data_IF_534876138118
#
_entry.id   IF_534876138118
#
_cell.length_a   1.000
_cell.length_b   1.000
_cell.length_c   1.000
_cell.angle_alpha   90.00
_cell.angle_beta   90.00
_cell.angle_gamma   90.00
#
_symmetry.space_group_name_H-M   'P 1'
#
loop_
_entity.id
_entity.type
_entity.pdbx_description
1 polymer ?
#
# COMPACT_ATOMS: atom_id res chain seq x y z
N UNK A 1 -14.20 3.89 11.63
CA UNK A 1 -14.75 2.63 10.73
C UNK A 1 -13.70 2.49 9.91
N UNK A 2 -13.29 0.79 9.84
CA UNK A 2 -12.05 1.13 8.83
C UNK A 2 -12.08 1.61 7.41
N UNK A 3 -11.34 1.86 6.87
CA UNK A 3 -11.02 3.04 5.77
C UNK A 3 -10.96 1.93 4.53
N UNK A 4 -10.90 0.98 4.82
CA UNK A 4 -11.26 -0.60 3.32
C UNK A 4 -12.43 0.11 2.49
N UNK A 5 -13.45 0.09 3.42
CA UNK A 5 -15.09 0.41 2.82
C UNK A 5 -15.01 1.50 2.23
N UNK A 6 -13.99 2.97 2.24
CA UNK A 6 -14.16 3.89 1.61
C UNK A 6 -14.65 3.93 0.20
N UNK A 7 -13.72 3.09 -0.46
CA UNK A 7 -14.03 2.98 -1.77
C UNK A 7 -15.20 1.92 -2.00
N UNK A 8 -15.52 1.09 -1.52
CA UNK A 8 -17.47 0.64 -1.78
C UNK A 8 -17.99 1.82 -1.71
N UNK A 9 -18.09 2.41 -0.33
CA UNK A 9 -18.83 4.08 -0.02
C UNK A 9 -18.55 4.66 -1.34
N UNK A 10 -17.71 5.18 -1.58
CA UNK A 10 -17.31 6.16 -2.60
C UNK A 10 -18.25 5.65 -4.19
N UNK A 11 -18.18 4.55 -5.07
CA UNK A 11 -18.61 3.61 -5.52
C UNK A 11 -20.20 4.06 -5.45
N UNK A 12 -20.92 3.42 -4.49
CA UNK A 12 -22.17 3.32 -4.07
C UNK A 12 -22.69 5.05 -4.39
N UNK A 13 -21.89 5.79 -3.39
CA UNK A 13 -22.53 7.33 -3.59
C UNK A 13 -22.42 8.08 -4.64
N UNK A 14 -21.22 7.87 -5.73
CA UNK A 14 -21.23 8.85 -7.01
C UNK A 14 -21.14 8.25 -8.17
N UNK A 15 -21.27 7.02 -8.01
CA UNK A 15 -21.46 6.13 -9.21
C UNK A 15 -20.01 6.18 -9.67
N UNK A 16 -19.78 5.27 -10.97
CA UNK A 16 -18.39 5.69 -11.53
C UNK A 16 -18.36 7.10 -12.51
N UNK A 17 -16.96 7.12 -12.33
CA UNK A 17 -16.55 8.61 -12.31
C UNK A 17 -14.89 8.34 -13.09
N UNK A 18 -14.10 8.95 -13.86
CA UNK A 18 -12.73 9.44 -14.45
C UNK A 18 -12.09 9.78 -12.52
N UNK A 19 -11.15 9.19 -11.63
CA UNK A 19 -10.74 9.46 -10.51
C UNK A 19 -9.01 9.97 -10.84
N UNK A 20 -8.44 8.83 -11.65
CA UNK A 20 -6.75 9.61 -12.08
C UNK A 20 -6.39 9.26 -13.74
N UNK A 21 -6.00 10.69 -14.00
CA UNK A 21 -4.92 10.69 -15.09
C UNK A 21 -3.68 10.38 -14.75
N UNK A 22 -3.03 9.65 -15.57
CA UNK A 22 -1.49 9.45 -15.66
C UNK A 22 -0.87 9.23 -17.26
N UNK A 23 -0.29 9.25 -17.49
CA UNK A 23 0.58 8.84 -19.09
C UNK A 23 -0.26 8.95 -19.54
N UNK A 24 -1.07 10.01 -19.90
CA UNK A 24 -2.27 9.99 -21.23
C UNK A 24 -3.01 8.98 -21.01
N UNK A 25 -3.43 8.31 -19.81
CA UNK A 25 -4.24 7.16 -19.62
C UNK A 25 -5.14 7.71 -18.19
N UNK A 26 -6.27 7.55 -18.56
CA UNK A 26 -7.58 7.57 -17.62
C UNK A 26 -7.93 6.33 -16.98
N UNK A 27 -8.65 6.32 -15.50
CA UNK A 27 -8.85 5.54 -14.64
C UNK A 27 -10.20 6.02 -13.84
N UNK A 28 -10.85 5.14 -14.14
CA UNK A 28 -12.29 5.44 -13.25
C UNK A 28 -12.16 4.84 -12.18
N UNK A 29 -12.89 5.73 -10.84
CA UNK A 29 -13.04 4.85 -9.74
C UNK A 29 -13.22 3.21 -9.37
N UNK A 30 -14.11 3.33 -10.42
CA UNK A 30 -14.42 1.67 -10.33
C UNK A 30 -13.02 1.04 -10.43
N UNK A 31 -12.22 1.01 -11.33
CA UNK A 31 -10.96 0.52 -12.29
C UNK A 31 -10.13 0.31 -11.46
N UNK A 32 -9.40 1.49 -10.48
CA UNK A 32 -8.91 1.35 -9.30
C UNK A 32 -9.62 0.86 -8.14
N UNK A 33 -10.30 0.61 -7.76
CA UNK A 33 -11.43 -0.50 -6.68
C UNK A 33 -10.93 -1.63 -7.50
N UNK A 34 -11.02 -2.00 -8.60
CA UNK A 34 -11.53 -3.42 -8.94
C UNK A 34 -9.75 -4.05 -8.93
N UNK A 35 -8.67 -3.41 -9.39
CA UNK A 35 -7.33 -3.32 -9.06
C UNK A 35 -6.91 -3.59 -7.62
N UNK A 36 -7.34 -2.75 -6.93
CA UNK A 36 -7.33 -2.74 -5.23
C UNK A 36 -7.66 -4.11 -4.74
N UNK A 37 -9.13 -4.61 -4.99
CA UNK A 37 -9.86 -6.07 -5.11
C UNK A 37 -9.00 -7.19 -5.36
N UNK A 38 -8.01 -7.03 -6.59
CA UNK A 38 -7.09 -8.46 -6.89
C UNK A 38 -5.75 -7.79 -5.86
N UNK A 39 -5.33 -6.54 -5.64
CA UNK A 39 -4.18 -6.46 -5.32
C UNK A 39 -4.58 -7.22 -3.54
N UNK A 40 -5.57 -6.99 -2.84
CA UNK A 40 -6.12 -7.52 -2.02
C UNK A 40 -5.78 -9.42 -1.43
N UNK A 41 -6.68 -9.72 -2.27
CA UNK A 41 -6.52 -11.50 -3.25
C UNK A 41 -4.79 -11.86 -3.03
N UNK A 42 -4.01 -11.10 -4.25
CA UNK A 42 -2.97 -11.51 -3.95
C UNK A 42 -1.91 -11.45 -3.09
N UNK A 43 -1.98 -9.90 -2.28
CA UNK A 43 -1.11 -10.03 -0.56
C UNK A 43 -2.17 -11.21 0.20
N UNK A 44 -3.58 -11.33 0.07
CA UNK A 44 -3.65 -12.86 1.04
C UNK A 44 -3.00 -13.67 1.11
N UNK A 45 -2.49 -14.43 -0.63
CA UNK A 45 -2.33 -15.09 -1.03
C UNK A 45 -0.83 -15.43 -0.89
N UNK A 46 -0.35 -14.35 -0.69
CA UNK A 46 0.97 -14.24 -0.70
C UNK A 46 1.68 -14.85 1.07
N UNK A 47 0.03 -14.93 2.07
CA UNK A 47 0.18 -14.81 3.23
C UNK A 47 0.27 -13.29 4.25
N UNK A 48 -0.47 -12.52 3.55
CA UNK A 48 -0.55 -11.43 4.24
C UNK A 48 -1.50 -11.31 5.46
N UNK A 49 -0.95 -11.11 6.90
CA UNK A 49 -2.32 -11.33 7.51
C UNK A 49 -2.81 -9.81 7.79
N UNK A 50 -3.83 -9.85 8.42
CA UNK A 50 -4.35 -8.51 9.57
C UNK A 50 -3.17 -7.92 10.15
N UNK A 51 -2.90 -6.96 10.17
CA UNK A 51 -1.43 -5.90 11.15
C UNK A 51 -0.12 -6.46 10.75
N UNK A 52 0.10 -7.51 9.34
CA UNK A 52 1.26 -7.42 8.51
C UNK A 52 1.72 -5.95 7.74
N UNK A 53 2.67 -5.82 7.75
CA UNK A 53 3.25 -3.87 7.49
C UNK A 53 3.74 -4.54 5.74
N UNK A 54 3.03 -3.67 4.86
CA UNK A 54 3.23 -3.64 3.34
C UNK A 54 4.05 -2.15 3.21
N UNK A 55 5.14 -2.25 2.46
CA UNK A 55 6.01 -1.73 2.41
C UNK A 55 5.82 -1.04 0.44
N UNK A 56 5.05 0.21 0.66
CA UNK A 56 4.88 0.74 -0.54
C UNK A 56 6.04 1.47 -0.94
N UNK A 57 7.01 1.50 -1.77
CA UNK A 57 8.04 2.20 -2.15
C UNK A 57 8.02 2.75 -3.63
N UNK A 58 6.87 3.58 -3.93
CA UNK A 58 7.11 3.95 -5.50
C UNK A 58 7.36 5.34 -5.86
N UNK A 59 7.54 5.97 -7.28
CA UNK A 59 6.86 7.34 -7.74
C UNK A 59 5.50 7.58 -7.68
N UNK A 60 4.66 8.41 -7.93
CA UNK A 60 3.72 8.50 -8.34
C UNK A 60 3.44 7.85 -9.09
N UNK A 61 2.64 7.05 -9.38
CA UNK A 61 1.77 5.79 -10.11
C UNK A 61 0.24 5.39 -10.05
N UNK A 62 -0.55 4.85 -11.03
CA UNK A 62 -1.68 4.25 -10.33
C UNK A 62 -1.72 3.42 -9.28
N UNK A 63 -0.47 2.68 -9.04
CA UNK A 63 -0.63 1.13 -8.38
C UNK A 63 -0.35 1.74 -7.04
N UNK A 64 0.26 2.98 -6.81
CA UNK A 64 0.46 3.17 -5.48
C UNK A 64 -1.28 3.35 -4.69
N UNK A 65 -2.38 3.81 -5.07
CA UNK A 65 -3.71 3.67 -4.56
C UNK A 65 -4.15 2.06 -4.77
N UNK A 66 -3.72 1.91 -6.07
CA UNK A 66 -4.37 -0.13 -5.99
C UNK A 66 -3.70 -0.88 -4.42
N UNK A 67 -2.21 -0.49 -4.38
CA UNK A 67 -1.49 -1.00 -3.18
C UNK A 67 -2.58 -0.96 -1.93
N UNK A 68 -2.47 0.55 -1.68
CA UNK A 68 -3.30 0.89 -0.47
C UNK A 68 -4.50 0.48 -0.08
N UNK A 69 -5.15 0.48 -1.69
CA UNK A 69 -7.11 0.00 -1.66
C UNK A 69 -6.88 -1.53 -0.89
N UNK A 70 -5.90 -2.52 -1.71
CA UNK A 70 -5.60 -3.91 -1.27
C UNK A 70 -4.91 -3.87 -0.10
N UNK A 71 -4.05 -3.51 0.47
CA UNK A 71 -3.72 -3.69 1.66
C UNK A 71 -4.25 -3.40 2.85
N UNK A 72 -5.57 -2.31 2.64
CA UNK A 72 -6.22 -1.62 3.87
C UNK A 72 -7.13 -3.29 3.90
N UNK A 73 -8.15 -3.35 2.34
CA UNK A 73 -8.64 -4.43 2.45
C UNK A 73 -8.44 -6.28 3.22
N UNK A 74 -7.28 -6.29 2.81
CA UNK A 74 -6.34 -7.68 3.81
C UNK A 74 -6.16 -7.67 5.44
N UNK A 75 -6.64 -6.25 5.59
CA UNK A 75 -6.51 -5.30 7.06
C UNK A 75 -5.14 -5.67 7.19
N UNK A 76 -4.25 -5.16 6.19
CA UNK A 76 -2.71 -5.37 6.15
C UNK A 76 -2.60 -3.53 6.57
N UNK A 77 -1.15 -3.31 7.21
CA UNK A 77 -0.63 -1.99 7.65
C UNK A 77 0.33 -1.14 6.38
N UNK A 78 -0.02 -0.22 5.88
CA UNK A 78 0.50 0.77 4.53
C UNK A 78 1.93 0.93 5.28
N UNK A 79 2.88 0.53 4.84
CA UNK A 79 4.12 1.38 5.28
C UNK A 79 4.74 2.66 3.58
N UNK A 80 4.23 3.74 3.82
CA UNK A 80 4.73 4.42 2.58
C UNK A 80 5.81 4.75 3.06
N UNK A 81 6.87 4.44 1.89
CA UNK A 81 8.43 5.01 1.88
C UNK A 81 9.19 5.52 0.60
N UNK A 82 9.07 6.96 0.77
CA UNK A 82 9.39 7.72 -0.19
C UNK A 82 11.17 7.12 -0.79
N UNK A 83 10.91 6.66 -2.14
CA UNK A 83 11.78 6.15 -2.97
C UNK A 83 13.08 7.28 -2.97
N UNK A 84 13.15 8.39 -2.42
CA UNK A 84 13.77 9.65 -2.48
C UNK A 84 15.36 8.56 -1.65
N UNK A 85 14.54 7.97 -0.43
CA UNK A 85 15.39 7.07 0.70
C UNK A 85 17.02 6.81 -0.10
N UNK A 86 17.88 6.50 0.52
CA UNK A 86 19.24 5.92 0.25
C UNK A 86 18.86 4.13 0.77
N UNK A 87 19.85 2.95 0.65
CA UNK A 87 19.44 1.80 0.85
C UNK A 87 19.66 1.60 2.35
N UNK A 88 20.26 2.44 2.89
CA UNK A 88 20.60 1.72 4.58
C UNK A 88 19.68 2.17 5.33
N UNK A 89 18.60 3.45 4.69
CA UNK A 89 17.38 4.04 5.45
C UNK A 89 15.98 3.10 5.24
N UNK A 90 16.09 2.28 3.67
CA UNK A 90 15.33 1.51 3.79
C UNK A 90 15.57 0.06 3.96
N UNK A 91 16.90 -0.25 4.51
CA UNK A 91 16.85 -1.06 5.09
C UNK A 91 16.44 -1.14 6.35
N UNK A 92 16.60 -0.07 7.09
CA UNK A 92 16.50 0.64 8.49
C UNK A 92 15.10 0.45 8.53
N UNK A 93 14.20 0.99 7.98
CA UNK A 93 12.86 0.81 7.74
C UNK A 93 11.78 -0.45 7.36
N UNK A 94 12.40 -1.46 6.73
CA UNK A 94 11.83 -2.72 6.33
C UNK A 94 11.86 -3.84 7.64
N UNK A 95 13.76 -3.38 7.98
CA UNK A 95 13.83 -4.03 9.53
C UNK A 95 12.85 -3.87 10.18
N UNK A 96 12.66 -2.36 10.84
CA UNK A 96 12.11 -1.61 12.25
C UNK A 96 10.60 -2.15 12.40
N UNK A 97 10.02 -2.09 10.78
CA UNK A 97 8.56 -2.41 10.62
C UNK A 97 8.39 -3.53 10.53
N UNK A 98 9.02 -4.71 10.32
CA UNK A 98 9.11 -6.14 9.55
C UNK A 98 8.21 -6.72 8.98
N UNK A 99 8.33 -5.40 8.07
CA UNK A 99 7.77 -5.63 6.39
C UNK A 99 7.26 -6.92 5.94
N UNK A 100 6.40 -7.25 5.41
CA UNK A 100 6.35 -8.65 4.71
C UNK A 100 6.28 -8.88 3.19
N UNK A 101 5.84 -8.10 3.12
CA UNK A 101 5.69 -7.40 1.21
C UNK A 101 6.23 -6.16 0.99
N UNK A 102 7.52 -6.17 0.01
CA UNK A 102 7.39 -4.58 -0.50
C UNK A 102 6.65 -4.96 -2.25
N UNK A 103 5.97 -3.62 -2.37
CA UNK A 103 5.60 -3.10 -3.37
C UNK A 103 6.60 -1.93 -4.34
N UNK A 104 7.68 -2.15 -5.15
CA UNK A 104 8.15 -1.14 -5.82
C UNK A 104 8.16 -1.09 -7.22
N UNK A 105 9.14 -0.48 -7.91
CA UNK A 105 9.65 -0.56 -9.17
C UNK A 105 10.96 -1.08 -9.54
N UNK A 106 11.16 -1.74 -10.34
CA UNK A 106 12.32 -1.72 -11.01
C UNK A 106 14.07 -1.11 -10.78
N UNK A 107 13.23 0.25 -11.31
CA UNK A 107 14.80 1.40 -10.99
C UNK A 107 14.93 1.49 -9.19
N UNK A 108 14.18 0.91 -8.32
CA UNK A 108 14.07 0.83 -6.69
C UNK A 108 14.46 -0.09 -6.37
N UNK A 109 14.24 -1.59 -6.55
CA UNK A 109 14.59 -2.83 -6.24
C UNK A 109 15.99 -2.75 -5.65
N UNK A 110 17.37 -2.36 -5.93
CA UNK A 110 18.37 -2.36 -5.81
C UNK A 110 18.20 -2.01 -4.32
N UNK A 111 17.21 -0.95 -3.97
CA UNK A 111 17.45 -0.88 -2.40
C UNK A 111 16.71 -2.24 -1.26
N UNK A 112 16.21 -2.69 -2.11
CA UNK A 112 15.79 -3.75 -1.00
C UNK A 112 15.84 -5.03 -1.75
N UNK A 113 16.57 -5.72 -2.92
CA UNK A 113 16.46 -7.05 -2.60
C UNK A 113 17.78 -7.45 -2.00
N UNK A 114 18.89 -6.73 -1.67
CA UNK A 114 19.99 -6.89 -0.68
C UNK A 114 19.49 -7.79 0.63
N UNK A 115 18.13 -7.42 0.97
CA UNK A 115 17.47 -7.78 2.41
C UNK A 115 16.75 -8.99 2.62
N UNK A 116 16.19 -9.59 0.88
CA UNK A 116 15.61 -10.44 0.39
C UNK A 116 16.40 -11.77 1.35
N UNK A 117 15.98 -12.53 2.14
CA UNK A 117 16.61 -13.60 2.47
C UNK A 117 17.36 -13.77 3.60
N UNK A 118 17.74 -12.67 3.83
CA UNK A 118 18.27 -11.80 5.15
C UNK A 118 17.51 -11.38 5.96
N UNK A 119 16.15 -10.42 5.95
CA UNK A 119 14.97 -9.93 6.86
C UNK A 119 14.09 -11.23 7.01
N UNK A 120 14.05 -11.55 8.02
CA UNK A 120 12.80 -13.13 8.06
C UNK A 120 11.50 -12.76 7.98
N UNK A 121 11.55 -11.49 7.96
CA UNK A 121 9.95 -10.94 7.77
C UNK A 121 9.77 -10.93 6.43
N UNK A 122 10.47 -10.50 5.32
CA UNK A 122 10.60 -9.62 4.21
C UNK A 122 10.52 -11.48 3.33
N UNK A 123 9.41 -11.58 2.99
CA UNK A 123 9.13 -12.73 2.18
C UNK A 123 8.45 -12.28 0.57
N UNK A 124 7.92 -11.07 0.11
CA UNK A 124 7.99 -11.13 -0.92
C UNK A 124 7.96 -9.99 -1.36
N UNK A 125 8.99 -9.37 -3.07
CA UNK A 125 8.91 -8.05 -3.66
C UNK A 125 8.10 -8.10 -4.71
N UNK A 126 7.34 -7.37 -4.96
CA UNK A 126 6.25 -7.46 -6.09
C UNK A 126 7.07 -5.87 -6.85
N UNK A 127 6.94 -5.83 -8.71
CA UNK A 127 7.82 -5.07 -9.53
C UNK A 127 6.31 -4.36 -10.09
N UNK A 128 5.63 -3.06 -10.01
CA UNK A 128 4.66 -2.13 -11.10
C UNK A 128 5.31 -2.28 -12.42
N UNK A 129 6.55 -2.45 -12.89
CA UNK A 129 6.79 -2.34 -14.06
C UNK A 129 8.05 -3.83 -14.75
N UNK A 130 7.77 -4.63 -14.10
CA UNK A 130 8.75 -5.84 -14.53
C UNK A 130 8.50 -6.96 -13.82
N UNK A 131 9.03 -7.88 -13.66
CA UNK A 131 9.23 -9.03 -12.80
C UNK A 131 9.43 -10.43 -13.28
N UNK A 132 9.46 -11.35 -12.91
CA UNK A 132 10.10 -13.06 -13.07
C UNK A 132 11.14 -13.41 -13.52
N UNK A 133 12.01 -11.96 -13.02
CA UNK A 133 13.73 -12.53 -12.64
C UNK A 133 13.93 -12.88 -10.94
N UNK A 134 14.78 -13.97 -10.80
CA UNK A 134 15.23 -14.28 -9.52
C UNK A 134 14.59 -13.88 -8.19
N UNK A 135 13.24 -14.40 -7.89
CA UNK A 135 12.49 -14.25 -6.68
C UNK A 135 11.63 -12.93 -6.40
N UNK A 136 11.79 -12.18 -7.80
CA UNK A 136 11.00 -11.07 -7.85
C UNK A 136 9.69 -11.15 -8.85
N UNK A 137 8.67 -10.54 -7.88
CA UNK A 137 7.45 -11.24 -8.74
C UNK A 137 6.86 -9.42 -10.05
N UNK A 138 6.14 -9.96 -11.10
CA UNK A 138 5.27 -8.88 -11.64
C UNK A 138 3.91 -8.56 -10.63
N UNK A 139 3.78 -7.48 -10.32
CA UNK A 139 2.73 -6.88 -9.56
C UNK A 139 1.83 -6.79 -10.77
N UNK A 140 1.99 -6.66 -12.19
CA UNK A 140 0.36 -6.97 -12.93
C UNK A 140 0.11 -8.53 -13.37
N UNK A 141 1.17 -8.84 -13.40
CA UNK A 141 0.66 -10.59 -13.26
C UNK A 141 0.42 -11.35 -12.19
N UNK A 142 0.43 -10.92 -10.98
CA UNK A 142 0.01 -11.79 -9.92
C UNK A 142 -1.28 -11.09 -9.81
N UNK A 143 -1.71 -9.69 -10.11
CA UNK A 143 -3.36 -9.23 -9.53
C UNK A 143 -4.32 -9.47 -10.66
N UNK A 144 -3.56 -9.99 -12.15
CA UNK A 144 -4.23 -10.13 -13.35
C UNK A 144 -4.90 -11.42 -12.77
N UNK A 145 -4.64 -12.61 -12.19
CA UNK A 145 -4.96 -13.94 -11.76
C UNK A 145 -6.40 -14.18 -10.83
N UNK A 146 -6.31 -12.62 -10.09
CA UNK A 146 -7.21 -12.68 -8.93
C UNK A 146 -8.68 -12.18 -9.22
N UNK A 147 -9.51 -12.56 -8.17
CA UNK A 147 -10.95 -12.08 -8.48
C UNK A 147 -10.99 -10.24 -8.20
N UNK A 148 -12.23 -9.67 -8.96
CA UNK A 148 -11.76 -8.26 -8.72
C UNK A 148 -12.79 -7.64 -7.62
N UNK A 149 -13.31 -8.55 -6.91
CA UNK A 149 -14.47 -8.56 -5.54
C UNK A 149 -13.76 -9.20 -4.62
N UNK A 150 -13.42 -8.33 -3.64
CA UNK A 150 -12.96 -8.70 -2.09
C UNK A 150 -13.89 -8.69 -1.30
N UNK A 151 -14.19 -8.92 -0.07
CA UNK A 151 -14.85 -9.01 1.25
C UNK A 151 -13.72 -8.56 2.03
N UNK A 152 -13.74 -7.19 2.43
CA UNK A 152 -12.71 -6.88 3.43
C UNK A 152 -12.53 -7.29 4.65
N UNK A 153 -11.25 -7.97 5.16
CA UNK A 153 -11.12 -7.90 6.66
C UNK A 153 -11.45 -7.41 7.60
N UNK A 154 -12.30 -7.28 8.66
CA UNK A 154 -12.74 -6.15 9.63
C UNK A 154 -11.58 -6.15 10.17
N UNK A 155 -11.71 -4.88 10.54
CA UNK A 155 -10.97 -4.37 11.55
C UNK A 155 -11.38 -2.96 12.31
N UNK A 156 -10.61 -2.27 14.13
CA UNK A 156 -11.15 -1.99 14.77
C UNK A 156 -11.10 -0.53 14.73
N UNK A 157 -11.18 0.51 14.62
CA UNK A 157 -10.63 1.77 14.56
C UNK A 157 -9.58 2.70 15.23
N UNK A 158 -9.60 1.60 16.18
CA UNK A 158 -8.18 1.69 16.67
C UNK A 158 -7.38 0.51 16.18
N UNK A 159 -7.59 0.02 14.86
CA UNK A 159 -6.57 -0.98 14.50
C UNK A 159 -5.12 0.11 14.02
N UNK A 160 -3.59 -0.15 13.26
CA UNK A 160 -2.96 0.78 12.53
C UNK A 160 -3.67 0.40 11.14
N UNK A 161 -3.43 1.62 10.26
CA UNK A 161 -3.89 1.44 8.89
C UNK A 161 -2.55 1.95 8.22
N UNK A 162 -1.81 2.93 9.07
CA UNK A 162 -0.34 3.27 8.01
C UNK A 162 0.50 3.44 9.02
N UNK A 163 1.94 3.07 8.90
CA UNK A 163 3.05 3.37 9.93
C UNK A 163 3.86 4.62 8.89
N UNK A 164 3.74 5.85 8.88
CA UNK A 164 4.65 6.88 8.45
C UNK A 164 6.23 6.91 9.41
N UNK A 165 6.96 6.86 8.64
CA UNK A 165 8.55 6.62 9.18
C UNK A 165 8.58 8.81 8.78
N UNK A 166 8.89 9.25 9.15
CA UNK A 166 9.72 10.36 9.66
C UNK A 166 11.56 10.37 9.60
N UNK A 167 12.28 11.22 9.73
CA UNK A 167 13.47 11.22 9.16
C UNK A 167 14.11 11.51 11.02
N UNK A 168 13.14 11.85 12.00
CA UNK A 168 13.63 12.36 13.37
C UNK A 168 14.56 13.59 13.51
N UNK A 169 14.58 14.32 14.59
CA UNK A 169 15.42 15.13 14.96
C UNK A 169 16.47 14.87 15.16
N UNK A 170 16.75 13.75 15.10
CA UNK A 170 17.95 13.03 16.69
C UNK A 170 18.36 11.28 16.21
N UNK A 171 18.15 11.58 14.88
CA UNK A 171 19.16 10.37 14.34
C UNK A 171 17.95 9.53 13.31
N UNK A 172 18.23 7.64 13.45
CA UNK A 172 17.17 7.35 12.90
C UNK A 172 16.04 7.35 12.65
N UNK A 173 15.38 7.24 11.51
CA UNK A 173 13.66 7.34 11.16
C UNK A 173 12.82 6.18 11.86
N UNK A 174 12.19 6.99 12.53
CA UNK A 174 11.07 6.71 13.35
C UNK A 174 9.83 6.50 12.71
N UNK A 175 8.74 5.40 12.99
CA UNK A 175 7.44 5.11 12.80
C UNK A 175 6.35 5.84 13.39
N UNK A 176 5.74 6.67 12.78
CA UNK A 176 4.38 7.02 13.40
C UNK A 176 3.17 6.32 13.25
N UNK A 177 2.85 5.40 14.07
CA UNK A 177 1.79 4.85 14.08
C UNK A 177 0.54 5.39 13.54
N UNK A 178 0.04 5.43 12.33
CA UNK A 178 -1.38 6.05 12.58
C UNK A 178 -2.64 5.18 12.31
N UNK A 179 -3.99 4.58 13.66
CA UNK A 179 -5.15 3.94 13.47
C UNK A 179 -5.85 4.27 12.37
N UNK A 180 -6.61 3.76 11.73
CA UNK A 180 -7.78 3.97 10.65
C UNK A 180 -8.54 5.26 11.34
N UNK A 181 -8.90 5.14 12.62
CA UNK A 181 -9.55 6.47 13.07
C UNK A 181 -8.95 7.68 12.88
N UNK A 182 -7.49 7.79 13.38
CA UNK A 182 -6.67 8.92 13.04
C UNK A 182 -6.86 9.53 11.68
N UNK A 183 -6.75 8.65 10.93
CA UNK A 183 -7.13 9.15 9.29
C UNK A 183 -8.12 9.82 8.85
N UNK A 184 -9.26 9.18 9.38
CA UNK A 184 -10.49 9.67 9.59
C UNK A 184 -11.04 10.74 9.50
N UNK A 185 -10.52 10.71 10.88
CA UNK A 185 -10.50 12.13 11.61
C UNK A 185 -9.84 13.14 10.89
N UNK A 186 -8.59 12.79 10.61
CA UNK A 186 -7.69 14.41 9.59
C UNK A 186 -8.38 14.26 8.48
N UNK A 187 -9.05 13.48 8.13
CA UNK A 187 -9.86 13.56 6.41
C UNK A 187 -10.83 14.19 6.44
N UNK A 188 -11.65 14.32 7.66
CA UNK A 188 -13.00 14.79 7.93
C UNK A 188 -12.77 16.20 8.14
N UNK A 189 -11.66 16.58 9.26
CA UNK A 189 -11.43 17.61 9.58
C UNK A 189 -11.12 18.15 7.94
N UNK A 190 -9.81 17.87 7.41
CA UNK A 190 -10.21 18.58 6.03
C UNK A 190 -10.83 18.71 5.44
N UNK A 191 -11.43 18.17 4.86
CA UNK A 191 -13.02 18.41 4.16
C UNK A 191 -13.82 18.94 4.47
N UNK A 192 -13.81 19.15 5.76
CA UNK A 192 -14.96 20.50 6.39
C UNK A 192 -14.58 21.97 6.23
N UNK A 193 -12.86 22.16 5.85
CA UNK A 193 -11.90 23.33 5.96
C UNK A 193 -12.77 23.86 4.77
N UNK A 194 -12.84 22.46 2.85
CA UNK A 194 -13.27 23.35 1.87
C UNK A 194 -14.63 23.73 2.19
N UNK A 195 -15.43 23.19 3.22
CA UNK A 195 -16.81 23.79 2.77
C UNK A 195 -17.62 25.10 3.56
N UNK A 196 -16.17 25.79 4.29
CA UNK A 196 -16.10 27.12 4.59
C UNK A 196 -15.90 27.91 3.19
#
# INVERSE_FOLDING_TARGET
>A
MSLAHLGDQNIKRYGEYEALAFEGRRWTNVDQHRAACRTAHTLQRLGVEPGDRVVVMLPNCPEVMQSYGGILRVGGVIVPVIFLLGEAEVAHILADSEAKVVITSSDMVWKVEKQMGVLPSLRDVLLVDGGGQAGLRSFAEEIARESDRFESVPRADGDLAVILYTSGTTGTPKGVALSHANLESNARSAASLSEL
#
